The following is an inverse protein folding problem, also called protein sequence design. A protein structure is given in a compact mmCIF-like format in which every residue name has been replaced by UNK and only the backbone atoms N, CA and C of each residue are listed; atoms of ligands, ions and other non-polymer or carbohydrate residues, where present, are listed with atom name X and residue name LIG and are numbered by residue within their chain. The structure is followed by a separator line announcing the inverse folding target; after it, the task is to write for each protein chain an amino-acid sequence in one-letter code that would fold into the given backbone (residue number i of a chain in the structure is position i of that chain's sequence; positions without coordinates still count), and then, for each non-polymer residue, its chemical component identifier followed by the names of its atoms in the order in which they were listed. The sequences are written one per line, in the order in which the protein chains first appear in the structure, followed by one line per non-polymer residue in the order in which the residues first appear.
data_IF_061854564484
#
_entry.id   IF_061854564484
#
_cell.length_a   1.000
_cell.length_b   1.000
_cell.length_c   1.000
_cell.angle_alpha   90.00
_cell.angle_beta   90.00
_cell.angle_gamma   90.00
#
_symmetry.space_group_name_H-M   'P 1'
#
loop_
_entity.id
_entity.type
_entity.pdbx_description
1 polymer ?
#
# COMPACT_ATOMS: atom_id res chain seq x y z
N UNK A 1 -11.12 17.61 6.47
CA UNK A 1 -10.62 16.35 6.56
C UNK A 1 -10.53 15.64 7.79
N UNK A 2 -11.27 14.09 6.96
CA UNK A 2 -11.30 13.34 8.05
C UNK A 2 -10.02 12.40 7.87
N UNK A 3 -9.68 11.31 8.25
CA UNK A 3 -8.50 10.11 8.32
C UNK A 3 -9.18 9.93 6.79
N UNK A 4 -10.53 9.33 6.36
CA UNK A 4 -10.31 8.80 5.58
C UNK A 4 -9.98 9.57 4.40
N UNK A 5 -10.52 10.77 4.29
CA UNK A 5 -10.72 11.80 2.64
C UNK A 5 -8.77 12.17 2.83
N UNK A 6 -7.76 12.23 3.74
CA UNK A 6 -6.47 12.38 3.74
C UNK A 6 -5.80 10.74 3.53
N UNK A 7 -6.48 9.71 3.45
CA UNK A 7 -5.73 8.39 3.00
C UNK A 7 -6.20 8.18 1.85
N UNK A 8 -7.48 8.96 1.24
CA UNK A 8 -8.44 8.69 -0.38
C UNK A 8 -7.40 9.71 -1.53
N UNK A 9 -7.02 11.21 -0.65
CA UNK A 9 -5.33 11.96 -1.27
C UNK A 9 -4.34 11.06 -1.04
N UNK A 10 -3.96 10.50 -0.32
CA UNK A 10 -2.31 9.71 -0.18
C UNK A 10 -2.18 9.00 -0.99
N UNK A 11 -3.18 7.66 -0.66
CA UNK A 11 -2.90 6.31 -1.46
C UNK A 11 -2.42 6.01 -2.58
N UNK A 12 -2.70 6.82 -3.81
CA UNK A 12 -2.30 6.84 -5.10
C UNK A 12 -0.70 7.03 -5.41
N UNK A 13 -0.71 7.88 -4.25
CA UNK A 13 1.03 8.52 -4.31
C UNK A 13 1.79 7.66 -4.04
N UNK A 14 1.66 7.21 -2.59
CA UNK A 14 2.22 5.69 -2.07
C UNK A 14 2.24 4.78 -2.87
N UNK A 15 1.28 4.32 -3.69
CA UNK A 15 1.17 3.01 -4.57
C UNK A 15 2.28 3.57 -6.09
N UNK A 16 2.72 4.59 -6.47
CA UNK A 16 3.37 5.27 -7.59
C UNK A 16 4.69 5.07 -6.68
N UNK A 17 4.99 5.32 -5.54
CA UNK A 17 6.37 5.51 -5.25
C UNK A 17 6.82 3.66 -4.50
N UNK A 18 6.11 2.96 -4.04
CA UNK A 18 6.03 1.50 -4.25
C UNK A 18 6.45 0.65 -5.88
N UNK A 19 5.91 1.30 -6.96
CA UNK A 19 6.10 0.80 -8.28
C UNK A 19 7.53 1.32 -8.73
N UNK A 20 7.39 3.09 -8.40
CA UNK A 20 9.12 3.08 -8.73
C UNK A 20 10.15 2.63 -8.11
N UNK A 21 9.89 2.63 -6.98
CA UNK A 21 10.78 1.54 -6.07
C UNK A 21 11.40 0.18 -6.52
N UNK A 22 10.30 -0.38 -6.49
CA UNK A 22 10.52 -2.00 -7.84
C UNK A 22 10.89 -1.61 -8.92
N UNK A 23 10.66 -0.52 -9.92
CA UNK A 23 11.16 -0.93 -10.92
C UNK A 23 12.75 -0.06 -10.98
N UNK A 24 13.03 0.44 -10.32
CA UNK A 24 14.67 1.63 -9.73
C UNK A 24 15.41 0.11 -8.75
N UNK A 25 14.96 -0.63 -8.01
CA UNK A 25 15.15 -1.52 -7.39
C UNK A 25 15.74 -0.93 -5.95
N UNK A 26 14.80 -0.43 -5.56
CA UNK A 26 15.04 0.81 -4.17
C UNK A 26 14.59 -0.12 -3.01
N UNK A 27 14.84 -1.08 -2.68
CA UNK A 27 14.52 -2.03 -1.64
C UNK A 27 14.14 -0.65 0.27
N UNK A 28 15.27 -0.02 0.14
CA UNK A 28 14.71 1.20 1.20
C UNK A 28 13.71 2.03 0.80
N UNK A 29 13.23 2.13 -0.42
CA UNK A 29 12.08 3.44 -0.91
C UNK A 29 11.01 2.45 -0.61
N UNK A 30 10.61 0.99 -1.15
CA UNK A 30 10.16 0.31 -1.03
C UNK A 30 9.25 0.04 -0.06
N UNK A 31 10.15 -0.29 1.37
CA UNK A 31 9.91 -0.68 2.47
C UNK A 31 9.41 0.69 3.34
N UNK A 32 9.92 2.04 3.09
CA UNK A 32 9.35 2.73 3.92
C UNK A 32 7.49 3.19 3.52
N UNK A 33 7.79 2.69 1.82
CA UNK A 33 6.31 3.58 0.96
C UNK A 33 5.36 2.24 1.83
N UNK A 34 6.00 1.03 1.90
CA UNK A 34 5.26 -0.15 2.18
C UNK A 34 4.49 0.20 3.81
N UNK A 35 5.92 0.78 4.41
CA UNK A 35 5.34 1.09 5.76
C UNK A 35 4.33 1.76 5.98
N UNK A 36 3.88 2.69 5.21
CA UNK A 36 3.10 3.95 5.23
C UNK A 36 2.01 3.39 4.86
N UNK A 37 2.16 2.81 3.85
CA UNK A 37 0.67 2.44 3.37
C UNK A 37 -0.34 1.55 4.67
N UNK A 38 1.05 0.13 5.02
CA UNK A 38 0.17 -0.51 6.26
C UNK A 38 -0.32 0.09 7.28
N UNK A 39 0.55 1.55 7.81
CA UNK A 39 0.00 2.54 8.97
C UNK A 39 -1.28 2.71 8.55
N UNK A 40 -1.63 3.23 7.52
CA UNK A 40 -3.03 3.90 7.15
C UNK A 40 -4.31 2.52 7.12
N UNK A 41 -3.48 1.36 6.27
CA UNK A 41 -4.77 -0.05 6.24
C UNK A 41 -5.16 -0.33 7.70
N UNK A 42 -3.83 0.08 8.93
CA UNK A 42 -4.31 -0.56 9.99
C UNK A 42 -5.33 0.29 10.32
N UNK A 43 -5.26 1.35 10.02
CA UNK A 43 -6.96 2.31 10.72
C UNK A 43 -8.60 1.45 10.30
N UNK A 44 -8.38 0.81 9.27
CA UNK A 44 -9.24 -0.16 8.52
C UNK A 44 -9.61 -1.77 8.88
N UNK A 45 -8.29 -2.10 9.65
CA UNK A 45 -8.72 -3.48 9.97
C UNK A 45 -8.35 -4.43 9.22
N UNK A 46 -8.06 -4.39 8.38
CA UNK A 46 -7.63 -5.54 7.37
C UNK A 46 -6.29 -6.04 7.65
N UNK A 47 -6.68 -7.17 8.17
CA UNK A 47 -5.61 -8.25 8.91
C UNK A 47 -4.89 -8.45 7.45
N UNK A 48 -5.62 -8.97 6.32
CA UNK A 48 -4.73 -9.59 5.35
C UNK A 48 -3.70 -9.23 4.66
N UNK A 49 -4.45 -7.77 4.58
CA UNK A 49 -4.08 -6.46 3.59
C UNK A 49 -2.78 -6.35 4.64
N UNK A 50 -2.77 -5.54 5.69
CA UNK A 50 -1.88 -4.78 6.57
C UNK A 50 -0.46 -6.22 6.87
N UNK A 51 -1.04 -7.87 6.64
CA UNK A 51 0.52 -8.35 6.63
C UNK A 51 1.29 -8.64 4.62
N UNK A 52 0.44 -8.33 4.09
CA UNK A 52 0.98 -8.55 2.22
C UNK A 52 1.70 -6.91 2.35
N UNK A 53 1.24 -6.04 3.13
CA UNK A 53 2.52 -4.77 3.42
C UNK A 53 3.56 -4.79 3.91
N UNK A 54 3.20 -5.85 5.28
CA UNK A 54 4.16 -5.81 6.11
C UNK A 54 5.83 -6.65 5.39
N UNK A 55 4.97 -8.05 4.83
CA UNK A 55 5.83 -8.66 3.45
C UNK A 55 6.73 -7.80 2.62
N UNK A 56 5.98 -6.92 1.87
CA UNK A 56 6.33 -5.49 1.27
C UNK A 56 7.24 -5.05 2.10
N UNK A 57 7.41 -4.74 2.93
CA UNK A 57 8.08 -3.49 3.78
C UNK A 57 9.52 -4.48 4.49
N UNK A 58 8.98 -6.09 4.59
CA UNK A 58 10.39 -6.49 5.07
C UNK A 58 11.65 -7.08 4.01
N UNK A 59 11.18 -6.27 3.06
CA UNK A 59 12.33 -6.47 1.58
C UNK A 59 13.44 -5.47 1.99
N UNK A 60 14.58 -6.37 2.32
CA UNK A 60 15.56 -5.63 2.53
C UNK A 60 16.82 -5.75 1.60
N UNK A 61 16.68 -6.56 0.62
CA UNK A 61 17.75 -7.06 -0.77
C UNK A 61 17.08 -6.60 -1.89
N UNK A 62 18.18 -6.22 -2.90
CA UNK A 62 17.72 -6.36 -4.22
C UNK A 62 17.42 -7.66 -4.88
N UNK A 63 17.78 -8.81 -4.67
CA UNK A 63 17.51 -9.92 -4.76
C UNK A 63 16.12 -10.32 -5.16
N UNK A 64 15.17 -9.85 -3.34
CA UNK A 64 13.97 -10.04 -2.58
C UNK A 64 12.72 -8.95 -3.55
N UNK A 65 13.76 -7.87 -3.89
CA UNK A 65 12.86 -6.35 -4.27
C UNK A 65 12.10 -7.23 -5.97
N UNK A 66 12.95 -7.65 -6.81
CA UNK A 66 12.97 -8.28 -8.09
C UNK A 66 11.69 -9.05 -8.68
N UNK A 67 11.54 -9.67 -7.26
CA UNK A 67 10.54 -10.49 -7.16
C UNK A 67 9.06 -10.40 -6.49
N UNK A 68 9.53 -8.99 -5.82
CA UNK A 68 8.06 -8.26 -5.06
C UNK A 68 6.94 -8.08 -5.54
N UNK A 69 7.31 -7.70 -7.25
CA UNK A 69 6.02 -7.00 -8.30
C UNK A 69 4.93 -8.10 -7.87
N UNK A 70 4.57 -9.71 -8.09
CA UNK A 70 3.46 -9.94 -7.85
C UNK A 70 2.82 -10.02 -6.76
N UNK A 71 3.30 -9.63 -5.25
CA UNK A 71 3.11 -9.57 -4.10
C UNK A 71 2.28 -8.12 -4.34
N UNK A 72 3.03 -6.87 -4.68
CA UNK A 72 2.66 -5.53 -4.63
C UNK A 72 1.49 -5.42 -5.62
N UNK A 73 1.31 -6.26 -6.45
CA UNK A 73 -0.14 -6.27 -6.97
C UNK A 73 -0.93 -6.73 -6.06
N UNK A 74 -0.95 -8.15 -5.35
CA UNK A 74 -1.80 -8.51 -4.70
C UNK A 74 -2.31 -7.44 -3.65
N UNK A 75 -1.65 -7.09 -2.92
CA UNK A 75 -1.82 -5.74 -1.73
C UNK A 75 -2.37 -4.74 -2.94
N UNK A 76 -2.21 -4.14 -4.36
CA UNK A 76 -2.78 -3.60 -4.37
C UNK A 76 -4.13 -3.32 -4.93
N UNK A 77 -4.68 -4.92 -5.61
CA UNK A 77 -6.08 -5.29 -5.85
C UNK A 77 -6.51 -4.90 -4.39
N UNK A 78 -6.10 -5.45 -3.53
CA UNK A 78 -6.81 -5.85 -2.09
C UNK A 78 -7.01 -4.10 -1.26
N UNK A 79 -6.46 -3.15 -1.73
CA UNK A 79 -6.29 -1.68 -1.17
C UNK A 79 -7.14 -1.14 -1.71
N UNK A 80 -7.49 -1.81 -3.55
CA UNK A 80 -8.33 -0.79 -4.30
C UNK A 80 -9.69 -1.20 -4.32
N UNK A 81 -10.15 -2.72 -3.01
CA UNK A 81 -11.37 -2.75 -2.73
C UNK A 81 -11.98 -1.98 -1.76
N UNK A 82 -10.73 -1.92 -0.47
CA UNK A 82 -11.14 -0.82 0.86
C UNK A 82 -11.40 0.84 0.00
N UNK A 83 -10.52 1.26 -1.17
CA UNK A 83 -10.74 2.71 -1.74
C UNK A 83 -11.82 2.61 -1.96
N UNK A 84 -12.49 1.67 -2.84
CA UNK A 84 -13.97 1.83 -3.64
C UNK A 84 -15.01 1.77 -2.57
N UNK A 85 -14.92 0.83 -1.46
CA UNK A 85 -15.84 0.53 -0.21
C UNK A 85 -15.56 2.26 0.23
N UNK A 86 -14.67 2.65 0.71
CA UNK A 86 -14.78 4.17 1.79
C UNK A 86 -15.02 5.11 0.62
N UNK A 87 -14.65 5.14 -0.83
CA UNK A 87 -15.12 6.17 -1.66
C UNK A 87 -17.05 6.18 -1.86
N UNK A 88 -17.29 5.29 -1.78
CA UNK A 88 -18.64 4.91 -1.52
C UNK A 88 -19.77 5.25 -0.60
N UNK A 89 -18.84 4.71 0.68
CA UNK A 89 -19.22 5.67 2.10
C UNK A 89 -19.09 6.85 1.93
N UNK A 90 -18.08 7.60 1.37
CA UNK A 90 -18.01 9.51 1.14
C UNK A 90 -18.99 9.56 0.88
N UNK A 91 -19.20 9.16 -0.23
CA UNK A 91 -20.51 9.74 -1.14
C UNK A 91 -22.17 9.45 -1.06
N UNK A 92 -22.11 8.33 0.12
CA UNK A 92 -23.40 8.03 0.70
C UNK A 92 -23.92 8.94 2.01
N UNK A 93 -22.75 10.25 2.51
CA UNK A 93 -23.17 10.82 3.77
C UNK A 93 -23.50 12.22 3.03
#
# INVERSE_FOLDING_TARGET
MTVIEAFLEEYESLHQRMLTAIKSQDADSLSRAAHSVKSAVRLFGDENLIAEYEDLERIEEVADIRDSLPRYRNARDGIDEIVDELTAFMESQ
#
